data_IF_438897640894
#
_entry.id   IF_438897640894
#
_cell.length_a   1.000
_cell.length_b   1.000
_cell.length_c   1.000
_cell.angle_alpha   90.00
_cell.angle_beta   90.00
_cell.angle_gamma   90.00
#
_symmetry.space_group_name_H-M   'P 1'
#
loop_
_entity.id
_entity.type
_entity.pdbx_description
1 polymer ?
#
# COMPACT_ATOMS: atom_id res chain seq x y z
N UNK A 1 -3.69 0.74 29.63
CA UNK A 1 -4.71 0.24 28.00
C UNK A 1 -3.81 0.91 26.91
N UNK A 2 -3.65 0.46 25.98
CA UNK A 2 -2.74 1.21 24.99
C UNK A 2 -3.60 1.21 23.80
N UNK A 3 -2.97 1.27 22.49
CA UNK A 3 -3.93 1.76 21.33
C UNK A 3 -2.55 1.01 20.42
N UNK A 4 -2.94 -0.55 19.89
CA UNK A 4 -1.87 -1.44 19.22
C UNK A 4 -2.06 -0.78 17.71
N UNK A 5 -0.55 -0.30 17.02
CA UNK A 5 -0.56 0.36 15.88
C UNK A 5 0.11 -0.31 15.31
N UNK A 6 0.39 -0.66 13.64
CA UNK A 6 2.11 -0.83 12.76
C UNK A 6 1.96 0.19 12.09
N UNK A 7 3.18 0.74 11.67
CA UNK A 7 4.27 2.00 11.32
C UNK A 7 4.69 1.22 9.71
N UNK A 8 3.94 1.51 8.62
CA UNK A 8 4.39 1.11 7.26
C UNK A 8 5.02 2.01 6.69
N UNK A 9 6.26 2.06 6.19
CA UNK A 9 6.82 2.92 5.59
C UNK A 9 6.75 2.39 3.35
N UNK A 10 5.92 1.27 3.13
CA UNK A 10 6.03 1.05 2.02
C UNK A 10 4.77 -0.24 2.18
N UNK A 11 3.72 -0.29 1.40
CA UNK A 11 2.80 -0.66 1.19
C UNK A 11 3.04 -2.38 0.84
N UNK A 12 3.04 -3.43 1.46
CA UNK A 12 3.11 -4.34 1.06
C UNK A 12 1.37 -4.88 0.53
N UNK A 13 1.51 -5.62 -0.56
CA UNK A 13 0.08 -6.35 -0.57
C UNK A 13 0.27 -7.48 -1.14
N UNK A 14 -0.95 -8.47 -0.58
CA UNK A 14 -1.52 -9.42 -1.27
C UNK A 14 -2.50 -9.26 -2.69
N UNK A 15 -2.45 -11.00 -3.18
CA UNK A 15 -4.17 -10.43 -4.51
C UNK A 15 -5.07 -10.57 -2.93
N UNK A 16 -5.26 -11.35 -2.12
CA UNK A 16 -6.51 -11.28 -1.30
C UNK A 16 -6.72 -9.72 -0.79
N UNK A 17 -5.54 -9.24 -0.32
CA UNK A 17 -5.51 -7.52 -0.01
C UNK A 17 -6.18 -6.90 -0.99
N UNK A 18 -6.50 -7.00 -2.12
CA UNK A 18 -6.82 -6.51 -3.65
C UNK A 18 -5.60 -5.77 -4.26
N UNK A 19 -4.43 -6.47 -4.17
CA UNK A 19 -3.26 -6.41 -5.25
C UNK A 19 -3.53 -5.88 -6.46
N UNK A 20 -3.62 -4.80 -6.66
CA UNK A 20 -4.00 -4.63 -8.68
C UNK A 20 -3.22 -5.04 -9.43
N UNK A 21 -4.00 -6.16 -10.52
CA UNK A 21 -2.71 -6.38 -11.84
C UNK A 21 -4.06 -5.91 -12.98
N UNK A 22 -3.64 -5.25 -13.83
CA UNK A 22 -2.60 -4.85 -14.14
C UNK A 22 -2.33 -3.60 -13.19
N UNK A 23 -1.11 -3.00 -13.33
CA UNK A 23 -0.73 -1.61 -12.65
C UNK A 23 -0.35 -0.78 -13.58
N UNK A 24 -1.43 0.65 -13.31
CA UNK A 24 -1.39 1.75 -14.65
C UNK A 24 -1.09 3.01 -13.90
N UNK A 25 -0.18 3.63 -14.49
CA UNK A 25 0.17 4.82 -13.46
C UNK A 25 -1.13 5.77 -13.95
N UNK A 26 -1.29 6.83 -13.03
CA UNK A 26 -2.86 7.02 -12.54
C UNK A 26 -3.91 6.43 -12.20
N UNK A 27 -3.99 5.26 -11.98
CA UNK A 27 -4.76 4.63 -11.71
C UNK A 27 -5.30 4.68 -10.28
N UNK A 28 -6.83 4.79 -9.34
CA UNK A 28 -7.20 4.39 -7.83
C UNK A 28 -7.29 3.29 -7.91
N UNK A 29 -6.85 2.58 -6.43
CA UNK A 29 -7.03 1.26 -5.91
C UNK A 29 -7.88 1.49 -4.78
N UNK A 30 -8.18 0.43 -4.15
CA UNK A 30 -9.08 0.18 -2.74
C UNK A 30 -8.28 -0.77 -2.42
N UNK A 31 -7.48 -0.95 -0.89
CA UNK A 31 -6.92 -1.78 -0.51
C UNK A 31 -7.32 -2.10 1.04
N UNK A 32 -7.37 -3.30 1.52
CA UNK A 32 -7.55 -3.22 2.96
C UNK A 32 -6.33 -4.15 3.82
N UNK A 33 -6.17 -3.68 4.63
CA UNK A 33 -5.31 -4.29 5.56
C UNK A 33 -5.54 -4.80 7.47
N UNK A 34 -5.35 -6.05 7.98
CA UNK A 34 -5.52 -6.51 9.21
C UNK A 34 -5.14 -5.15 10.18
N UNK A 35 -5.49 -4.91 11.09
CA UNK A 35 -4.78 -4.33 12.16
C UNK A 35 -5.04 -2.75 11.81
N UNK A 36 -4.64 -1.58 12.69
CA UNK A 36 -4.88 -0.39 12.94
C UNK A 36 -3.18 -0.12 11.90
N UNK A 37 -3.11 0.11 11.17
CA UNK A 37 -1.86 0.89 10.29
C UNK A 37 -1.46 2.16 9.97
N UNK A 38 -0.81 2.94 10.30
CA UNK A 38 -0.10 4.36 10.24
C UNK A 38 0.55 4.02 8.67
N UNK A 39 0.30 4.84 7.87
CA UNK A 39 1.06 5.42 6.55
C UNK A 39 1.24 6.55 6.15
N UNK A 40 1.89 7.24 5.65
CA UNK A 40 2.14 8.35 5.44
C UNK A 40 1.23 8.65 3.98
N UNK A 41 0.14 9.64 3.99
CA UNK A 41 -0.38 10.23 3.46
C UNK A 41 0.27 11.15 2.52
N UNK A 42 -0.43 11.47 1.12
CA UNK A 42 0.22 12.41 0.19
C UNK A 42 1.59 12.27 -0.04
N UNK A 43 2.57 11.41 0.17
CA UNK A 43 3.91 11.29 -0.32
C UNK A 43 4.15 10.12 -0.99
N UNK A 44 5.01 10.07 -1.77
CA UNK A 44 5.15 8.63 -2.55
C UNK A 44 5.90 8.04 -1.42
N UNK A 45 5.25 6.07 -1.57
CA UNK A 45 5.80 5.03 -0.84
C UNK A 45 5.64 3.91 -2.21
N UNK A 46 6.49 2.81 -2.27
CA UNK A 46 6.57 1.91 -2.71
C UNK A 46 5.76 0.80 -2.35
N UNK A 47 5.61 0.12 -3.79
CA UNK A 47 4.24 -0.74 -4.02
C UNK A 47 4.86 -2.32 -3.90
N UNK A 48 5.17 -2.90 -3.03
CA UNK A 48 5.52 -4.02 -3.06
C UNK A 48 4.64 -5.15 -3.10
N UNK A 49 5.13 -6.73 -3.61
CA UNK A 49 4.07 -7.73 -3.23
C UNK A 49 4.46 -8.23 -2.48
N UNK A 50 3.79 -9.63 -2.32
CA UNK A 50 4.40 -11.01 -1.22
C UNK A 50 5.93 -11.56 -1.31
N UNK A 51 6.72 -11.14 -2.90
CA UNK A 51 7.98 -11.17 -2.71
C UNK A 51 8.92 -10.51 -2.24
N UNK A 52 8.54 -8.73 -1.78
CA UNK A 52 9.06 -8.31 -1.11
C UNK A 52 9.80 -7.53 -2.64
N UNK A 53 9.23 -7.77 -3.45
CA UNK A 53 9.41 -6.95 -4.53
C UNK A 53 8.76 -5.54 -4.57
N UNK A 54 9.32 -4.59 -5.35
CA UNK A 54 9.04 -3.29 -5.37
C UNK A 54 8.20 -3.07 -7.30
N UNK A 55 7.01 -2.45 -7.24
CA UNK A 55 6.77 -2.58 -8.66
C UNK A 55 6.43 -1.46 -8.98
N UNK A 56 6.11 -0.18 -8.10
CA UNK A 56 5.30 0.89 -8.40
C UNK A 56 6.18 1.86 -7.30
N UNK A 57 5.58 3.08 -7.62
CA UNK A 57 5.72 4.35 -6.17
C UNK A 57 4.24 4.19 -6.53
N UNK A 58 3.51 4.80 -5.51
CA UNK A 58 1.95 4.85 -5.08
C UNK A 58 2.16 6.09 -4.00
N UNK A 59 1.11 6.70 -4.37
CA UNK A 59 0.30 8.17 -2.92
C UNK A 59 -0.48 7.47 -2.36
N UNK A 60 -0.57 7.29 -0.98
CA UNK A 60 -2.26 7.45 -0.14
C UNK A 60 -2.82 8.25 -0.25
N UNK A 61 -4.28 8.63 -1.01
CA UNK A 61 -4.93 9.90 -0.91
C UNK A 61 -5.99 9.73 0.44
N UNK A 62 -6.25 8.46 0.66
CA UNK A 62 -7.01 8.01 1.90
C UNK A 62 -6.48 7.03 3.22
N UNK A 63 -6.89 7.50 4.38
CA UNK A 63 -6.54 5.62 4.96
C UNK A 63 -7.71 6.19 5.95
N UNK A 64 -8.94 5.12 6.14
CA UNK A 64 -9.83 4.70 7.44
C UNK A 64 -9.60 3.75 7.80
N UNK A 65 -9.68 4.06 9.45
CA UNK A 65 -9.60 2.72 10.23
C UNK A 65 -11.33 2.55 10.92
N UNK A 66 -11.78 0.83 10.69
CA UNK A 66 -12.94 0.41 11.08
C UNK A 66 -12.54 -1.23 11.45
N UNK A 67 -13.11 -1.88 12.42
CA UNK A 67 -13.11 -2.44 12.86
C UNK A 67 -12.09 -3.45 12.75
N UNK A 68 -11.14 -3.05 13.28
CA UNK A 68 -9.74 -3.41 13.38
C UNK A 68 -9.20 -3.94 11.84
N UNK A 69 -9.31 -2.38 11.50
CA UNK A 69 -9.45 -2.86 9.69
C UNK A 69 -8.79 -1.70 9.09
N UNK A 70 -7.87 -1.18 8.46
CA UNK A 70 -7.31 -0.03 7.62
C UNK A 70 -7.66 -0.41 6.23
N UNK A 71 -8.55 0.48 6.18
CA UNK A 71 -9.16 0.99 4.59
C UNK A 71 -7.87 2.02 4.11
N UNK A 72 -7.27 1.44 2.94
CA UNK A 72 -6.34 2.57 2.13
C UNK A 72 -6.93 2.51 0.34
N UNK A 73 -7.12 4.38 0.29
CA UNK A 73 -7.32 4.03 -1.44
C UNK A 73 -5.91 4.84 -1.66
N UNK A 74 -5.20 4.79 -2.86
CA UNK A 74 -4.42 5.06 -3.18
C UNK A 74 -3.97 5.22 -5.15
N UNK A 75 -3.46 5.95 -5.31
CA UNK A 75 -2.65 6.24 -6.67
C UNK A 75 -1.69 5.80 -7.05
N UNK A 76 -1.29 5.13 -8.06
CA UNK A 76 -0.31 4.48 -8.88
C UNK A 76 0.59 6.07 -9.56
N UNK A 77 1.36 6.56 -9.43
CA UNK A 77 1.94 7.41 -9.59
C UNK A 77 3.52 7.06 -10.44
N UNK A 78 4.40 6.15 -10.27
CA UNK A 78 5.13 5.48 -10.79
C UNK A 78 5.72 3.81 -11.13
N UNK A 79 5.50 3.70 -12.58
CA UNK A 79 5.75 2.16 -12.57
C UNK A 79 7.34 1.80 -12.63
N UNK A 80 7.94 0.74 -12.55
CA UNK A 80 9.38 0.11 -12.68
C UNK A 80 9.85 -0.55 -13.54
N UNK A 81 10.44 -0.16 -14.70
CA UNK A 81 10.57 -1.36 -15.52
C UNK A 81 10.61 -2.51 -15.18
N UNK A 82 11.19 -2.87 -13.87
CA UNK A 82 11.41 -4.11 -13.84
C UNK A 82 11.49 -4.44 -12.20
N UNK A 83 10.91 -5.24 -11.35
CA UNK A 83 10.45 -5.02 -10.22
C UNK A 83 12.06 -5.28 -9.75
N UNK A 84 12.62 -5.14 -8.65
CA UNK A 84 13.22 -4.96 -7.28
C UNK A 84 13.25 -5.26 -6.14
N UNK A 85 14.22 -6.13 -5.24
CA UNK A 85 14.16 -6.67 -4.17
C UNK A 85 14.33 -5.25 -3.04
N UNK A 86 13.30 -4.41 -2.10
CA UNK A 86 13.42 -3.69 -1.28
C UNK A 86 14.64 -3.65 -0.35
N UNK A 87 15.41 -3.26 0.12
CA UNK A 87 16.40 -3.80 1.13
C UNK A 87 16.38 -2.82 2.26
#
# INVERSE_FOLDING_TARGET
MGMPCEINSILKLTPAQGYPEPLTVGDRHRVTKTGYRIFPLDVPLGLVDEAWLAHADIVIEKLTWEHQTTHLEFKVTRLYPAPFAVQ
#
